data_IF_568615015966
#
_entry.id   IF_568615015966
#
_cell.length_a   1.000
_cell.length_b   1.000
_cell.length_c   1.000
_cell.angle_alpha   90.00
_cell.angle_beta   90.00
_cell.angle_gamma   90.00
#
_symmetry.space_group_name_H-M   'P 1'
#
loop_
_entity.id
_entity.type
_entity.pdbx_description
1 polymer ?
#
# COMPACT_ATOMS: atom_id res chain seq x y z
N UNK A 1 -12.00 3.49 25.72
CA UNK A 1 -12.63 3.21 24.25
C UNK A 1 -11.90 2.57 22.86
N UNK A 2 -11.38 1.25 22.24
CA UNK A 2 -10.89 1.14 21.50
C UNK A 2 -11.63 1.68 20.37
N UNK A 3 -10.92 2.66 19.44
CA UNK A 3 -11.85 3.46 17.90
C UNK A 3 -12.21 2.32 17.27
N UNK A 4 -13.22 2.73 16.96
CA UNK A 4 -14.00 1.23 16.14
C UNK A 4 -13.12 1.41 15.08
N UNK A 5 -12.46 0.43 14.06
CA UNK A 5 -11.79 0.20 12.74
C UNK A 5 -12.43 0.55 12.03
N UNK A 6 -12.67 0.83 11.24
CA UNK A 6 -13.34 1.65 9.90
C UNK A 6 -13.58 0.15 9.06
N UNK A 7 -14.53 -0.24 8.27
CA UNK A 7 -14.70 -1.00 7.41
C UNK A 7 -13.48 -0.92 6.21
N UNK A 8 -12.83 -0.69 5.49
CA UNK A 8 -12.21 -0.17 5.15
C UNK A 8 -10.73 -1.01 5.53
N UNK A 9 -10.46 -0.36 7.02
CA UNK A 9 -9.05 -0.58 7.44
C UNK A 9 -9.14 -2.38 7.87
N UNK A 10 -10.40 -2.38 7.88
CA UNK A 10 -10.92 -4.21 8.47
C UNK A 10 -10.87 -5.07 7.47
N UNK A 11 -11.15 -4.94 5.93
CA UNK A 11 -11.33 -4.82 4.81
C UNK A 11 -9.88 -5.56 4.29
N UNK A 12 -9.03 -4.48 4.49
CA UNK A 12 -7.58 -4.33 3.90
C UNK A 12 -6.85 -5.23 4.88
N UNK A 13 -6.57 -4.98 5.74
CA UNK A 13 -6.01 -5.95 6.63
C UNK A 13 -6.45 -7.62 6.76
N UNK A 14 -7.75 -7.86 6.62
CA UNK A 14 -8.28 -9.14 6.52
C UNK A 14 -7.75 -9.73 5.17
N UNK A 15 -7.36 -8.92 3.55
CA UNK A 15 -7.67 -9.29 2.75
C UNK A 15 -5.86 -9.42 2.05
N UNK A 16 -5.19 -8.48 2.76
CA UNK A 16 -3.80 -8.48 2.09
C UNK A 16 -3.25 -9.67 2.32
N UNK A 17 -2.82 -10.51 3.68
CA UNK A 17 -2.22 -11.65 3.37
C UNK A 17 -2.80 -12.80 2.53
N UNK A 18 -3.37 -12.18 1.55
CA UNK A 18 -3.61 -13.03 0.20
C UNK A 18 -2.58 -12.61 -1.17
N UNK A 19 -1.61 -11.26 -0.54
CA UNK A 19 -0.60 -11.25 -1.71
C UNK A 19 -1.42 -11.10 -2.76
N UNK A 20 -1.89 -9.89 -3.39
CA UNK A 20 -2.44 -10.08 -4.57
C UNK A 20 -2.34 -8.58 -4.18
N UNK A 21 -1.77 -7.82 -3.76
CA UNK A 21 -1.77 -6.14 -3.67
C UNK A 21 -2.14 -5.52 -2.49
N UNK A 22 -2.45 -4.18 -2.67
CA UNK A 22 -3.59 -3.64 -1.63
C UNK A 22 -5.15 -3.57 -2.39
N UNK A 23 -5.70 -4.49 -1.47
CA UNK A 23 -6.98 -4.33 -1.84
C UNK A 23 -7.89 -3.03 -1.65
N UNK A 24 -9.13 -2.75 -2.49
CA UNK A 24 -9.60 -1.75 -2.55
C UNK A 24 -10.73 -1.97 -2.05
N UNK A 25 -11.63 -0.97 -0.75
CA UNK A 25 -12.52 -1.32 -0.45
C UNK A 25 -14.03 -0.89 -1.06
N UNK A 26 -13.51 0.04 -2.30
CA UNK A 26 -14.72 0.70 -3.06
C UNK A 26 -13.64 0.62 -4.53
N UNK A 27 -13.87 -0.72 -5.23
CA UNK A 27 -13.24 -0.64 -6.49
C UNK A 27 -13.35 0.53 -7.93
N UNK A 28 -14.74 1.09 -7.20
CA UNK A 28 -15.21 1.71 -8.47
C UNK A 28 -14.80 3.04 -8.92
N UNK A 29 -14.29 3.45 -10.03
CA UNK A 29 -14.21 4.93 -10.33
C UNK A 29 -15.02 5.93 -9.95
N UNK A 30 -14.65 7.11 -9.16
CA UNK A 30 -15.32 8.22 -8.60
C UNK A 30 -16.11 8.69 -9.84
N UNK A 31 -17.42 8.81 -9.30
CA UNK A 31 -18.20 8.99 -10.30
C UNK A 31 -17.87 10.61 -11.44
N UNK A 32 -17.66 11.28 -10.58
CA UNK A 32 -16.87 12.50 -11.31
C UNK A 32 -15.96 12.58 -12.12
N UNK A 33 -15.78 11.66 -12.42
CA UNK A 33 -14.40 11.32 -13.77
C UNK A 33 -15.59 11.15 -14.71
N UNK A 34 -16.71 9.97 -14.74
CA UNK A 34 -17.45 9.81 -15.56
C UNK A 34 -17.61 11.55 -16.71
N UNK A 35 -18.54 12.73 -16.18
CA UNK A 35 -18.25 13.63 -16.36
C UNK A 35 -16.81 14.53 -17.17
N UNK A 36 -16.11 14.22 -16.21
CA UNK A 36 -14.46 15.15 -16.81
C UNK A 36 -13.62 14.58 -16.83
N UNK A 37 -13.95 12.93 -17.28
CA UNK A 37 -12.71 12.17 -17.40
C UNK A 37 -12.95 10.81 -18.50
N UNK A 38 -13.92 10.91 -18.94
CA UNK A 38 -14.55 9.86 -19.65
C UNK A 38 -13.35 8.10 -20.06
N UNK A 39 -12.38 9.00 -20.69
CA UNK A 39 -11.20 7.92 -21.10
C UNK A 39 -10.39 7.68 -19.90
N UNK A 40 -10.41 8.08 -18.76
CA UNK A 40 -10.13 7.04 -17.71
C UNK A 40 -10.48 6.37 -16.88
N UNK A 41 -12.32 6.84 -16.68
CA UNK A 41 -13.28 6.58 -15.79
C UNK A 41 -13.25 4.93 -16.82
N UNK A 42 -13.48 4.72 -18.42
CA UNK A 42 -13.69 3.55 -19.03
C UNK A 42 -12.71 2.60 -18.59
N UNK A 43 -11.63 3.48 -18.36
CA UNK A 43 -10.57 2.37 -18.49
C UNK A 43 -10.15 1.91 -16.56
N UNK A 44 -10.57 2.71 -15.69
CA UNK A 44 -10.48 2.54 -14.48
C UNK A 44 -8.77 2.32 -14.20
N UNK A 45 -8.49 1.89 -13.05
CA UNK A 45 -6.85 2.33 -12.24
C UNK A 45 -5.63 1.31 -13.44
N UNK A 46 -4.80 1.92 -13.74
CA UNK A 46 -3.85 1.46 -14.84
C UNK A 46 -2.38 1.36 -14.38
N UNK A 47 -1.42 0.88 -14.81
CA UNK A 47 0.06 0.91 -14.84
C UNK A 47 0.41 2.10 -15.29
N UNK A 48 1.12 2.69 -13.88
CA UNK A 48 1.97 4.22 -14.39
C UNK A 48 0.97 5.13 -13.88
N UNK A 49 -0.15 4.83 -13.08
CA UNK A 49 -0.94 6.06 -12.18
C UNK A 49 -0.65 6.44 -10.92
N UNK A 50 -0.46 7.70 -11.24
CA UNK A 50 0.02 8.23 -9.99
C UNK A 50 -1.18 9.25 -9.26
N UNK A 51 -0.82 8.49 -7.59
CA UNK A 51 -2.67 8.68 -7.07
C UNK A 51 -2.80 8.38 -5.57
N UNK A 52 -3.16 8.62 -4.98
CA UNK A 52 -4.04 8.47 -3.41
C UNK A 52 -4.71 7.50 -3.18
N UNK A 53 -4.46 6.42 -2.17
CA UNK A 53 -5.80 5.61 -1.39
C UNK A 53 -6.57 7.14 -0.64
N UNK A 54 -7.83 6.64 -0.68
CA UNK A 54 -8.30 7.79 0.18
C UNK A 54 -9.10 7.43 1.30
N UNK A 55 -9.66 7.72 2.52
CA UNK A 55 -10.21 7.32 3.65
C UNK A 55 -11.01 6.49 3.34
N UNK A 56 -11.91 6.71 1.84
CA UNK A 56 -13.01 5.64 1.80
C UNK A 56 -12.54 4.45 1.12
N UNK A 57 -11.15 4.52 0.83
CA UNK A 57 -10.79 3.20 0.31
C UNK A 57 -10.82 2.68 -1.38
N UNK A 58 -10.95 3.96 -1.68
CA UNK A 58 -10.76 4.30 -3.47
C UNK A 58 -9.55 4.85 -3.63
N UNK A 59 -9.16 4.59 -5.00
CA UNK A 59 -8.19 5.45 -5.65
C UNK A 59 -8.19 6.45 -6.30
N UNK A 60 -7.69 7.40 -5.86
CA UNK A 60 -8.18 8.96 -6.43
C UNK A 60 -6.54 9.10 -7.19
N UNK A 61 -7.42 9.37 -8.53
CA UNK A 61 -5.67 9.51 -9.61
C UNK A 61 -5.92 10.96 -9.63
N UNK A 62 -4.23 11.29 -10.04
CA UNK A 62 -3.80 12.33 -9.90
C UNK A 62 -3.51 12.74 -11.85
N UNK A 63 -2.79 11.60 -12.42
CA UNK A 63 -1.88 11.43 -13.48
C UNK A 63 -1.11 10.13 -14.20
N UNK A 64 -1.07 9.65 -15.05
CA UNK A 64 -0.14 8.56 -15.95
C UNK A 64 1.30 9.03 -16.15
N UNK A 65 2.59 8.51 -15.52
CA UNK A 65 3.64 8.72 -16.04
C UNK A 65 3.65 7.45 -17.39
N UNK A 66 3.24 6.95 -17.72
CA UNK A 66 2.97 6.23 -19.51
C UNK A 66 2.49 6.90 -20.34
N UNK A 67 1.94 8.09 -19.98
CA UNK A 67 0.91 8.95 -20.74
C UNK A 67 1.08 10.11 -21.06
N UNK A 68 1.50 10.56 -22.25
CA UNK A 68 2.23 12.40 -22.59
C UNK A 68 1.19 12.74 -22.01
N UNK A 69 1.73 14.27 -21.35
CA UNK A 69 1.26 15.53 -21.41
C UNK A 69 -0.17 15.97 -21.89
N UNK A 70 -0.42 15.80 -23.33
CA UNK A 70 -1.27 15.77 -24.23
C UNK A 70 -2.33 14.94 -24.57
N UNK A 71 -2.15 13.77 -23.66
CA UNK A 71 -2.89 12.42 -23.58
C UNK A 71 -4.59 13.25 -22.60
N UNK A 72 -5.80 13.05 -22.88
CA UNK A 72 -6.91 13.67 -22.99
C UNK A 72 -7.23 12.73 -20.96
N UNK A 73 -6.24 12.15 -20.89
CA UNK A 73 -6.66 11.53 -19.21
C UNK A 73 -4.95 12.55 -18.43
N UNK A 74 -4.25 12.83 -19.19
CA UNK A 74 -3.18 13.83 -18.68
C UNK A 74 -3.54 15.13 -18.65
N UNK A 75 -3.95 15.76 -19.66
CA UNK A 75 -4.45 16.60 -19.94
C UNK A 75 -4.24 18.11 -18.63
N UNK A 76 -3.64 19.31 -18.58
CA UNK A 76 -3.88 19.85 -17.28
C UNK A 76 -3.53 19.37 -15.83
N UNK A 77 -3.02 18.14 -15.81
CA UNK A 77 -2.79 17.37 -14.79
C UNK A 77 -1.14 16.76 -14.39
N UNK A 78 -0.62 17.28 -15.51
CA UNK A 78 1.11 16.74 -15.02
C UNK A 78 1.48 17.75 -14.69
N UNK A 79 3.14 17.52 -13.87
CA UNK A 79 4.04 18.88 -13.58
C UNK A 79 4.48 19.59 -14.48
N UNK A 80 5.39 20.78 -14.67
CA UNK A 80 5.27 21.47 -15.61
C UNK A 80 6.59 20.95 -16.76
N UNK A 81 7.64 20.17 -16.24
CA UNK A 81 9.19 19.59 -16.52
C UNK A 81 8.08 17.89 -16.94
N UNK A 82 7.24 17.20 -17.22
CA UNK A 82 6.94 16.45 -17.15
C UNK A 82 7.50 15.74 -18.06
N UNK A 83 7.85 14.35 -18.51
CA UNK A 83 8.30 13.11 -19.91
C UNK A 83 7.70 12.01 -19.35
N UNK A 84 7.10 11.32 -20.27
CA UNK A 84 6.44 9.94 -20.41
C UNK A 84 7.03 9.78 -20.00
N UNK A 85 7.38 8.37 -19.70
CA UNK A 85 8.19 6.84 -19.86
C UNK A 85 7.21 5.94 -21.17
N UNK A 86 8.16 5.55 -21.96
CA UNK A 86 7.62 5.07 -22.85
C UNK A 86 8.07 2.83 -22.44
N UNK A 87 6.86 2.40 -21.79
CA UNK A 87 7.31 1.00 -21.57
C UNK A 87 7.18 0.32 -23.13
N UNK A 88 7.53 -0.71 -23.54
CA UNK A 88 7.15 -1.91 -24.37
C UNK A 88 6.40 -2.58 -23.73
N UNK A 89 5.42 -2.83 -24.57
CA UNK A 89 4.67 -3.87 -24.72
C UNK A 89 4.67 -5.28 -23.85
N UNK A 90 5.86 -5.59 -23.89
CA UNK A 90 6.97 -7.16 -23.36
C UNK A 90 6.90 -6.32 -21.83
N UNK A 91 7.26 -5.21 -21.46
CA UNK A 91 7.05 -5.15 -19.86
C UNK A 91 6.22 -5.89 -18.84
N UNK A 92 5.06 -5.42 -19.85
CA UNK A 92 3.76 -5.83 -19.36
C UNK A 92 3.31 -7.17 -18.95
N UNK A 93 2.70 -8.05 -18.18
CA UNK A 93 2.35 -9.07 -17.98
C UNK A 93 0.49 -8.95 -17.79
N UNK A 94 0.11 -9.83 -18.68
CA UNK A 94 -1.55 -9.70 -18.34
C UNK A 94 -1.86 -11.35 -18.58
N UNK A 95 -2.66 -11.32 -17.58
CA UNK A 95 -3.67 -12.58 -17.58
C UNK A 95 -5.04 -12.44 -17.45
N UNK A 96 -5.40 -12.63 -18.22
CA UNK A 96 -7.44 -12.52 -18.59
C UNK A 96 -7.77 -13.40 -17.35
N UNK A 97 -8.90 -13.50 -16.80
CA UNK A 97 -9.38 -14.60 -15.29
C UNK A 97 -8.11 -15.12 -14.45
N UNK A 98 -7.68 -14.07 -14.55
CA UNK A 98 -6.49 -14.51 -13.48
C UNK A 98 -7.54 -14.60 -11.64
N UNK A 99 -8.58 -14.01 -11.55
CA UNK A 99 -9.32 -14.46 -10.80
C UNK A 99 -10.38 -15.03 -12.03
N UNK A 100 -11.10 -16.30 -11.70
CA UNK A 100 -11.81 -16.88 -12.25
C UNK A 100 -13.62 -16.42 -12.19
N UNK A 101 -14.03 -16.59 -12.95
CA UNK A 101 -15.68 -16.15 -12.27
C UNK A 101 -16.09 -16.97 -11.01
N UNK A 102 -17.24 -16.29 -10.62
CA UNK A 102 -17.77 -17.20 -8.96
C UNK A 102 -16.45 -17.24 -7.79
N UNK A 103 -15.35 -16.68 -8.11
CA UNK A 103 -14.18 -16.63 -7.27
C UNK A 103 -14.95 -15.92 -5.76
N UNK A 104 -14.06 -15.74 -4.84
CA UNK A 104 -14.05 -15.07 -3.58
C UNK A 104 -12.70 -15.48 -2.83
N UNK A 105 -12.16 -14.12 -2.10
CA UNK A 105 -11.46 -14.22 -1.08
C UNK A 105 -12.30 -13.91 0.23
N UNK A 106 -11.78 -14.75 1.65
CA UNK A 106 -12.03 -14.57 2.46
C UNK A 106 -10.95 -13.88 3.71
N UNK A 107 -10.97 -13.39 4.86
CA UNK A 107 -9.93 -13.52 5.58
C UNK A 107 -9.58 -15.62 6.50
N UNK A 108 -8.44 -15.23 6.83
CA UNK A 108 -8.57 -16.31 7.20
C UNK A 108 -9.20 -16.84 8.18
N UNK A 109 -9.84 -18.47 8.68
CA UNK A 109 -10.62 -19.25 9.29
C UNK A 109 -12.20 -18.62 8.85
N UNK A 110 -12.12 -18.37 8.30
CA UNK A 110 -13.91 -17.69 7.50
C UNK A 110 -13.85 -19.67 7.07
N UNK A 111 -15.36 -19.92 7.46
CA UNK A 111 -16.23 -20.92 7.21
C UNK A 111 -16.49 -20.59 5.98
N UNK A 112 -16.73 -21.38 4.86
CA UNK A 112 -17.42 -20.97 3.46
C UNK A 112 -18.37 -22.49 3.47
N UNK A 113 -19.67 -21.82 3.02
CA UNK A 113 -20.20 -22.82 2.07
C UNK A 113 -21.40 -22.10 1.19
N UNK A 114 -21.85 -23.27 0.01
CA UNK A 114 -22.48 -22.75 -1.36
C UNK A 114 -23.46 -22.40 -0.49
N UNK A 115 -24.97 -22.25 -1.57
CA UNK A 115 -25.84 -22.11 -1.18
C UNK A 115 -26.91 -23.04 -2.03
N UNK A 116 -27.04 -24.18 -1.49
CA UNK A 116 -28.21 -24.95 -2.49
C UNK A 116 -29.75 -24.52 -2.47
N UNK A 117 -30.05 -24.01 -3.68
CA UNK A 117 -31.62 -23.60 -4.18
C UNK A 117 -32.00 -24.00 -5.04
N UNK A 118 -33.17 -24.35 -5.73
CA UNK A 118 -34.14 -24.52 -7.01
C UNK A 118 -33.73 -22.99 -7.81
N UNK A 119 -32.21 -23.47 -8.27
CA UNK A 119 -32.48 -22.65 -9.28
C UNK A 119 -33.05 -23.15 -10.61
N UNK A 120 -33.96 -22.75 -10.93
CA UNK A 120 -35.14 -23.40 -11.95
C UNK A 120 -34.14 -24.46 -13.01
N UNK A 121 -33.84 -25.72 -12.96
CA UNK A 121 -33.19 -26.88 -13.81
C UNK A 121 -33.07 -26.26 -15.07
N UNK A 122 -32.40 -25.43 -15.85
CA UNK A 122 -32.26 -24.68 -17.07
C UNK A 122 -31.80 -23.89 -17.58
N UNK A 123 -31.37 -22.74 -16.47
CA UNK A 123 -30.72 -21.87 -16.75
C UNK A 123 -29.62 -21.98 -16.98
N UNK A 124 -29.19 -21.21 -18.50
CA UNK A 124 -27.47 -21.55 -18.74
C UNK A 124 -26.13 -20.15 -18.11
N UNK A 125 -27.41 -19.24 -17.47
CA UNK A 125 -26.90 -18.03 -17.07
C UNK A 125 -26.66 -17.63 -15.76
N UNK A 126 -27.25 -18.93 -14.96
CA UNK A 126 -27.04 -18.71 -13.36
C UNK A 126 -26.09 -20.25 -13.20
N UNK A 127 -24.70 -20.03 -12.70
CA UNK A 127 -24.65 -21.34 -13.23
C UNK A 127 -24.38 -22.06 -11.91
N UNK A 128 -24.52 -23.39 -12.31
CA UNK A 128 -24.82 -24.22 -11.75
C UNK A 128 -23.32 -24.62 -10.04
N UNK A 129 -22.41 -23.85 -10.48
CA UNK A 129 -21.69 -24.01 -9.75
C UNK A 129 -21.75 -23.21 -8.45
N UNK A 130 -22.40 -21.82 -8.26
CA UNK A 130 -22.67 -21.54 -7.33
C UNK A 130 -23.75 -21.20 -6.76
N UNK A 131 -25.03 -22.28 -7.36
CA UNK A 131 -26.16 -22.85 -6.49
C UNK A 131 -26.98 -21.36 -6.07
N UNK A 132 -27.91 -20.98 -5.34
CA UNK A 132 -28.74 -19.85 -4.68
C UNK A 132 -27.55 -18.58 -4.31
N UNK A 133 -26.55 -19.19 -3.86
CA UNK A 133 -25.17 -17.86 -3.69
C UNK A 133 -24.33 -18.49 -2.68
N UNK A 134 -23.63 -17.64 -2.12
CA UNK A 134 -22.49 -18.21 -1.25
C UNK A 134 -22.44 -17.52 0.44
N UNK A 135 -22.34 -18.27 1.46
CA UNK A 135 -22.28 -18.15 2.49
C UNK A 135 -21.28 -18.17 3.48
N UNK A 136 -20.07 -17.20 4.64
CA UNK A 136 -19.42 -17.16 4.72
C UNK A 136 -19.94 -17.21 6.16
N UNK A 137 -19.36 -17.78 7.58
CA UNK A 137 -19.86 -17.42 8.73
C UNK A 137 -18.29 -17.76 9.35
N UNK A 138 -18.45 -16.69 10.65
CA UNK A 138 -16.83 -17.07 11.58
C UNK A 138 -17.62 -16.40 12.73
N UNK A 139 -16.81 -16.85 14.33
CA UNK A 139 -16.67 -16.75 15.34
C UNK A 139 -15.99 -15.63 15.67
N UNK A 140 -14.71 -15.19 14.45
CA UNK A 140 -14.02 -14.47 15.09
C UNK A 140 -14.42 -12.80 15.51
N UNK A 141 -13.47 -11.94 15.88
CA UNK A 141 -14.09 -10.41 16.37
C UNK A 141 -14.28 -9.87 15.15
N UNK A 142 -13.20 -9.85 13.74
CA UNK A 142 -13.08 -9.15 12.73
C UNK A 142 -13.05 -10.43 11.67
N UNK A 143 -13.12 -10.00 10.17
CA UNK A 143 -13.50 -10.79 8.67
C UNK A 143 -13.81 -9.58 8.09
N UNK A 144 -12.87 -10.08 6.74
CA UNK A 144 -13.24 -9.73 5.72
C UNK A 144 -13.48 -10.46 4.07
N UNK A 145 -14.75 -10.51 3.63
CA UNK A 145 -14.73 -11.11 2.17
C UNK A 145 -15.26 -9.99 1.27
N UNK A 146 -14.39 -10.55 -0.15
CA UNK A 146 -14.57 -10.28 -1.26
C UNK A 146 -15.26 -11.33 -2.28
N UNK A 147 -16.44 -11.18 -2.99
CA UNK A 147 -16.40 -12.12 -4.37
C UNK A 147 -16.10 -11.48 -5.67
N UNK A 148 -16.25 -11.92 -6.47
CA UNK A 148 -16.26 -11.63 -7.63
C UNK A 148 -16.83 -12.42 -8.49
N UNK A 149 -18.11 -12.27 -8.72
CA UNK A 149 -19.25 -12.87 -9.61
C UNK A 149 -19.05 -12.96 -11.34
N UNK A 150 -18.03 -11.95 -11.73
CA UNK A 150 -17.35 -11.95 -13.12
C UNK A 150 -15.84 -12.40 -13.02
N UNK A 151 -15.49 -12.45 -12.17
CA UNK A 151 -13.90 -12.48 -11.80
C UNK A 151 -13.35 -11.58 -12.41
N UNK A 152 -12.00 -11.12 -12.53
CA UNK A 152 -11.05 -10.34 -12.89
C UNK A 152 -9.45 -10.67 -13.53
N UNK A 153 -9.17 -9.83 -14.57
CA UNK A 153 -8.15 -10.04 -15.01
C UNK A 153 -7.11 -9.20 -14.34
N UNK A 154 -5.75 -9.23 -14.55
CA UNK A 154 -4.59 -9.50 -14.04
C UNK A 154 -3.70 -8.69 -14.70
N UNK A 155 -2.85 -7.24 -14.40
CA UNK A 155 -1.69 -6.81 -15.06
C UNK A 155 -1.11 -6.20 -14.42
N UNK A 156 0.46 -6.54 -14.35
CA UNK A 156 1.89 -6.27 -14.12
C UNK A 156 2.56 -5.57 -14.60
N UNK A 157 3.52 -4.59 -14.46
CA UNK A 157 4.49 -4.47 -15.01
C UNK A 157 5.78 -5.54 -14.29
N UNK A 158 6.91 -6.26 -15.32
CA UNK A 158 7.46 -6.62 -14.98
C UNK A 158 9.32 -6.35 -14.69
N UNK A 159 9.03 -4.78 -15.63
CA UNK A 159 10.37 -3.93 -15.27
C UNK A 159 9.86 -2.63 -13.89
N UNK A 160 9.90 -3.55 -12.97
CA UNK A 160 9.78 -2.56 -11.89
C UNK A 160 11.15 -1.35 -11.48
N UNK A 161 12.19 -1.49 -12.07
CA UNK A 161 13.17 -0.65 -11.80
C UNK A 161 12.89 0.57 -12.98
N UNK A 162 12.28 0.85 -13.80
CA UNK A 162 12.09 1.88 -14.82
C UNK A 162 11.04 2.79 -13.87
N UNK A 163 10.54 2.38 -12.91
CA UNK A 163 9.34 3.10 -12.66
C UNK A 163 10.05 3.63 -11.05
N UNK A 164 10.98 2.79 -10.24
CA UNK A 164 11.19 3.26 -9.26
C UNK A 164 12.42 4.10 -9.53
N UNK A 165 12.89 3.89 -10.71
CA UNK A 165 14.43 5.54 -11.30
C UNK A 165 13.05 6.68 -11.28
N UNK A 166 12.09 6.45 -12.08
CA UNK A 166 11.57 7.60 -12.19
C UNK A 166 10.62 8.26 -11.09
N UNK A 167 10.20 7.69 -9.66
CA UNK A 167 10.12 8.29 -8.64
C UNK A 167 11.04 8.42 -8.11
N UNK A 168 12.11 8.44 -7.99
CA UNK A 168 13.91 8.59 -7.19
C UNK A 168 14.03 9.89 -7.97
N UNK A 169 13.73 10.32 -9.27
CA UNK A 169 13.75 11.78 -9.47
C UNK A 169 13.02 12.58 -9.50
N UNK A 170 11.96 12.25 -9.47
CA UNK A 170 10.45 12.96 -10.13
C UNK A 170 9.70 13.16 -8.50
N UNK A 171 9.68 12.22 -7.34
CA UNK A 171 8.51 12.51 -6.59
C UNK A 171 8.79 13.87 -5.60
N UNK A 172 9.87 14.50 -5.79
CA UNK A 172 9.59 16.06 -5.15
C UNK A 172 8.68 17.11 -5.79
N UNK A 173 8.59 16.46 -7.56
CA UNK A 173 8.00 17.34 -8.08
C UNK A 173 5.89 17.15 -8.07
N UNK A 174 6.42 15.60 -8.03
CA UNK A 174 4.74 15.41 -7.89
C UNK A 174 4.31 15.48 -7.08
N UNK A 175 4.94 15.66 -5.61
CA UNK A 175 4.02 16.29 -4.42
C UNK A 175 3.91 17.49 -4.36
N UNK A 176 4.87 18.46 -5.07
CA UNK A 176 5.13 20.42 -4.87
C UNK A 176 3.92 20.04 -5.94
N UNK A 177 3.60 19.36 -7.07
CA UNK A 177 2.56 19.65 -8.43
C UNK A 177 1.17 19.22 -7.72
N UNK A 178 0.90 18.34 -6.54
CA UNK A 178 -0.31 17.48 -6.25
C UNK A 178 -0.84 18.60 -4.94
N UNK A 179 0.14 19.25 -4.31
CA UNK A 179 0.19 20.02 -3.19
C UNK A 179 -0.44 21.57 -3.44
N UNK A 180 0.79 22.05 -4.10
CA UNK A 180 0.72 23.13 -4.72
C UNK A 180 -0.64 23.62 -5.88
N UNK A 181 -0.75 23.54 -7.16
CA UNK A 181 -2.14 24.24 -7.72
C UNK A 181 -2.82 23.20 -7.20
N UNK A 182 -3.24 22.27 -7.17
CA UNK A 182 -4.02 21.51 -6.71
C UNK A 182 -4.57 21.42 -5.54
N UNK A 183 -3.87 21.82 -4.25
CA UNK A 183 -4.25 21.94 -3.19
C UNK A 183 -4.49 20.71 -2.10
N UNK A 184 -4.21 19.60 -3.01
CA UNK A 184 -4.51 18.23 -2.55
C UNK A 184 -4.00 17.93 -0.68
N UNK A 185 -3.28 18.68 -0.32
CA UNK A 185 -2.75 18.66 1.03
C UNK A 185 -2.37 16.79 1.21
N UNK A 186 -1.60 16.27 0.35
CA UNK A 186 -0.93 14.63 0.20
C UNK A 186 0.04 14.89 1.23
N UNK A 187 0.04 13.94 2.23
CA UNK A 187 0.90 13.87 3.53
C UNK A 187 2.21 12.87 2.50
N UNK A 188 3.24 13.34 3.07
CA UNK A 188 4.63 12.35 2.65
C UNK A 188 4.24 10.85 3.42
N UNK A 189 4.61 9.88 2.12
CA UNK A 189 4.00 8.62 2.04
C UNK A 189 2.85 7.81 1.80
N UNK A 190 1.94 8.99 1.06
CA UNK A 190 0.82 8.42 0.85
C UNK A 190 0.38 8.44 -0.86
N UNK A 191 1.46 9.45 -1.89
CA UNK A 191 1.97 9.23 -2.93
C UNK A 191 1.74 7.61 -3.44
N UNK A 192 1.14 7.45 -4.61
CA UNK A 192 1.40 6.03 -4.55
C UNK A 192 1.46 5.91 -6.30
N UNK A 193 2.65 4.95 -6.97
CA UNK A 193 2.44 4.68 -7.86
C UNK A 193 2.26 3.50 -8.40
N UNK A 194 1.43 3.17 -9.39
CA UNK A 194 0.61 2.01 -9.82
C UNK A 194 1.36 0.94 -10.32
N UNK A 195 1.95 0.14 -9.98
CA UNK A 195 2.77 -0.89 -11.27
C UNK A 195 2.02 -2.16 -11.53
N UNK A 196 0.69 -2.55 -11.10
CA UNK A 196 -0.70 -3.27 -11.60
C UNK A 196 -1.35 -3.26 -10.72
N UNK A 197 -2.51 -4.14 -11.43
CA UNK A 197 -3.85 -3.99 -11.03
C UNK A 197 -4.52 -5.35 -11.43
N UNK A 198 -5.54 -5.98 -10.37
CA UNK A 198 -6.38 -7.18 -10.98
C UNK A 198 -8.11 -5.92 -11.22
N UNK A 199 -8.35 -6.33 -11.96
CA UNK A 199 -9.60 -5.29 -12.15
C UNK A 199 -10.81 -6.39 -12.91
N UNK A 200 -12.33 -6.25 -12.23
CA UNK A 200 -13.28 -7.00 -12.78
C UNK A 200 -14.63 -5.99 -13.01
N UNK A 201 -15.37 -6.47 -13.52
CA UNK A 201 -16.71 -5.90 -13.92
C UNK A 201 -17.61 -5.80 -12.83
N UNK A 202 -17.78 -6.77 -11.97
CA UNK A 202 -18.34 -6.95 -10.43
C UNK A 202 -17.97 -7.37 -9.79
N UNK A 203 -18.06 -6.99 -8.50
CA UNK A 203 -17.56 -7.19 -7.16
C UNK A 203 -18.87 -7.26 -5.77
N UNK A 204 -18.73 -7.97 -4.96
CA UNK A 204 -19.09 -7.65 -3.72
C UNK A 204 -18.21 -7.68 -2.46
N UNK A 205 -18.39 -6.80 -1.68
CA UNK A 205 -17.16 -6.76 0.07
C UNK A 205 -18.18 -6.80 0.95
N UNK A 206 -17.35 -7.28 1.72
CA UNK A 206 -18.15 -7.23 2.95
C UNK A 206 -16.88 -7.57 4.09
N UNK A 207 -17.39 -6.63 5.59
CA UNK A 207 -16.30 -6.57 6.58
C UNK A 207 -17.13 -6.59 7.93
N UNK A 208 -16.58 -6.93 9.13
CA UNK A 208 -16.91 -6.56 9.99
C UNK A 208 -15.80 -6.49 11.15
N UNK A 209 -16.36 -5.61 12.29
CA UNK A 209 -15.50 -5.63 13.47
C UNK A 209 -15.75 -5.58 14.67
N UNK A 210 -15.60 -5.77 15.93
CA UNK A 210 -15.82 -5.43 17.71
C UNK A 210 -16.90 -6.27 17.56
N UNK A 211 -16.71 -7.39 17.02
CA UNK A 211 -17.80 -8.57 17.52
C UNK A 211 -17.68 -9.18 18.89
N UNK A 212 -18.62 -9.46 19.19
CA UNK A 212 -18.48 -10.25 20.85
C UNK A 212 -18.02 -11.73 20.53
N UNK A 213 -17.20 -12.19 22.13
CA UNK A 213 -16.77 -13.36 21.96
C UNK A 213 -18.25 -14.29 21.67
N UNK A 214 -18.17 -15.44 21.50
CA UNK A 214 -19.52 -16.41 21.42
C UNK A 214 -20.31 -16.05 19.84
N UNK A 215 -20.32 -14.85 19.22
CA UNK A 215 -21.43 -14.42 18.58
C UNK A 215 -20.85 -15.15 17.12
N UNK A 216 -21.35 -15.52 16.07
CA UNK A 216 -21.07 -16.62 14.98
C UNK A 216 -21.66 -15.26 14.39
N UNK A 217 -21.08 -14.67 13.16
CA UNK A 217 -21.46 -13.85 12.26
C UNK A 217 -21.53 -14.43 10.47
N UNK A 218 -22.65 -14.39 10.21
CA UNK A 218 -23.10 -14.96 9.00
C UNK A 218 -23.26 -14.00 7.81
N UNK A 219 -22.45 -13.86 6.74
CA UNK A 219 -22.92 -12.99 5.45
C UNK A 219 -23.11 -14.30 4.44
N UNK A 220 -24.31 -13.42 3.63
CA UNK A 220 -24.90 -14.37 2.40
C UNK A 220 -24.70 -13.93 1.51
N UNK A 221 -24.16 -14.04 0.02
CA UNK A 221 -24.32 -13.26 -0.46
C UNK A 221 -25.30 -14.11 -1.37
N UNK A 222 -26.54 -13.88 -1.85
CA UNK A 222 -27.43 -14.63 -2.87
C UNK A 222 -27.45 -13.97 -4.61
N UNK A 223 -27.93 -14.62 -5.75
CA UNK A 223 -27.47 -14.58 -6.58
C UNK A 223 -29.36 -14.49 -7.81
N UNK A 224 -29.74 -13.95 -8.02
CA UNK A 224 -31.21 -13.90 -8.46
C UNK A 224 -31.45 -13.44 -9.88
N UNK A 225 -31.99 -14.32 -10.54
CA UNK A 225 -32.10 -14.07 -12.09
C UNK A 225 -32.89 -13.04 -12.88
N UNK A 226 -32.39 -12.37 -13.60
CA UNK A 226 -33.34 -11.25 -14.20
C UNK A 226 -33.65 -11.91 -15.65
N UNK A 227 -34.67 -12.01 -15.58
CA UNK A 227 -35.87 -12.51 -17.18
C UNK A 227 -36.05 -11.46 -17.96
N UNK A 228 -35.91 -11.91 -19.46
CA UNK A 228 -35.93 -11.05 -20.45
C UNK A 228 -34.78 -11.16 -21.46
N UNK A 229 -35.00 -10.62 -22.42
CA UNK A 229 -33.90 -10.58 -24.12
C UNK A 229 -32.85 -10.63 -23.82
N UNK A 230 -32.10 -10.13 -22.42
CA UNK A 230 -31.25 -9.73 -22.40
C UNK A 230 -30.57 -10.18 -20.48
N UNK A 231 -30.86 -12.11 -20.86
CA UNK A 231 -31.25 -12.76 -19.38
C UNK A 231 -29.71 -12.44 -18.94
N UNK A 232 -29.52 -12.23 -17.52
CA UNK A 232 -28.62 -11.85 -16.57
C UNK A 232 -29.05 -12.31 -15.41
N UNK A 233 -27.98 -11.54 -14.13
CA UNK A 233 -28.23 -11.86 -12.88
C UNK A 233 -28.15 -10.69 -12.08
N UNK A 234 -29.06 -10.67 -10.98
CA UNK A 234 -28.26 -9.33 -9.94
C UNK A 234 -27.79 -10.69 -8.80
N UNK A 235 -27.07 -9.38 -7.43
CA UNK A 235 -26.73 -9.97 -6.72
C UNK A 235 -27.12 -9.12 -5.40
N UNK A 236 -27.19 -9.74 -4.02
CA UNK A 236 -27.83 -8.91 -2.77
C UNK A 236 -26.75 -9.90 -1.73
N UNK A 237 -26.42 -9.03 -0.45
CA UNK A 237 -26.03 -9.39 0.88
C UNK A 237 -27.25 -9.31 1.66
N UNK A 238 -26.83 -10.62 2.08
CA UNK A 238 -28.16 -10.85 3.47
C UNK A 238 -27.23 -10.69 4.92
N UNK A 239 -27.17 -10.10 5.42
CA UNK A 239 -26.29 -9.60 6.73
C UNK A 239 -27.05 -9.34 8.08
N UNK A 240 -26.40 -9.39 9.04
CA UNK A 240 -26.60 -8.25 10.14
C UNK A 240 -25.85 -8.00 10.56
N UNK A 241 -26.10 -6.57 11.33
CA UNK A 241 -25.07 -5.87 12.19
C UNK A 241 -24.52 -6.60 12.91
N UNK A 242 -22.91 -6.41 13.27
CA UNK A 242 -22.18 -5.19 12.89
C UNK A 242 -21.55 -5.27 11.20
N UNK A 243 -21.97 -5.47 10.77
CA UNK A 243 -21.42 -5.92 8.83
C UNK A 243 -21.26 -4.79 8.01
N UNK A 244 -20.29 -4.10 7.75
CA UNK A 244 -20.70 -3.72 6.15
C UNK A 244 -20.33 -4.19 5.40
N UNK A 245 -21.24 -3.92 4.39
CA UNK A 245 -21.11 -4.94 2.91
C UNK A 245 -21.77 -3.88 1.72
N UNK A 246 -21.04 -3.73 0.28
CA UNK A 246 -20.72 -2.98 -0.48
C UNK A 246 -20.81 -4.25 -1.86
N UNK A 247 -21.29 -3.64 -3.20
CA UNK A 247 -21.28 -4.06 -4.11
C UNK A 247 -21.28 -3.35 -5.19
N UNK A 248 -20.70 -3.64 -6.14
CA UNK A 248 -20.96 -2.90 -7.71
C UNK A 248 -20.53 -3.43 -8.31
N UNK A 249 -20.45 -2.57 -9.80
CA UNK A 249 -20.79 -1.43 -10.06
C UNK A 249 -21.79 -0.85 -9.78
N UNK A 250 -21.95 0.34 -9.24
CA UNK A 250 -23.21 1.13 -8.73
C UNK A 250 -24.15 1.11 -10.30
N UNK A 251 -25.17 1.12 -9.96
CA UNK A 251 -26.59 1.05 -10.56
C UNK A 251 -27.20 1.98 -11.69
N UNK A 252 -26.23 3.31 -11.28
CA UNK A 252 -26.51 4.36 -12.51
C UNK A 252 -25.54 4.56 -13.09
N UNK A 253 -24.22 3.67 -13.04
CA UNK A 253 -22.63 3.87 -13.62
C UNK A 253 -23.15 3.11 -15.08
N UNK A 254 -22.74 3.24 -16.28
CA UNK A 254 -22.70 2.38 -17.40
C UNK A 254 -21.30 1.42 -17.53
N UNK A 255 -22.60 0.21 -17.09
CA UNK A 255 -21.53 -0.76 -17.18
C UNK A 255 -20.99 -1.64 -18.11
N UNK A 256 -20.73 -0.79 -19.56
CA UNK A 256 -20.39 -0.95 -20.57
C UNK A 256 -18.90 0.09 -21.22
N UNK A 257 -18.23 -1.32 -21.65
CA UNK A 257 -17.42 -0.13 -22.50
C UNK A 257 -16.98 -0.27 -24.23
N UNK A 258 -17.09 0.09 -24.92
CA UNK A 258 -16.57 0.01 -26.53
C UNK A 258 -15.44 -0.01 -26.92
N UNK A 259 -15.24 -1.59 -26.39
CA UNK A 259 -13.77 -2.01 -27.27
C UNK A 259 -13.71 -2.15 -28.88
N UNK A 260 -13.00 -1.56 -29.25
CA UNK A 260 -12.62 -2.25 -31.27
C UNK A 260 -14.18 -2.01 -31.44
N UNK A 261 -15.18 -1.29 -31.44
CA UNK A 261 -16.27 -1.63 -31.83
C UNK A 261 -17.41 -2.61 -31.20
N UNK A 262 -17.13 -3.19 -30.71
CA UNK A 262 -17.87 -4.56 -29.31
C UNK A 262 -18.50 -3.31 -28.38
N UNK A 263 -19.47 -3.77 -27.90
CA UNK A 263 -20.18 -3.14 -26.40
C UNK A 263 -19.36 -4.41 -25.26
N UNK A 264 -18.77 -4.33 -24.47
CA UNK A 264 -18.54 -5.54 -23.48
C UNK A 264 -18.57 -4.89 -21.97
N UNK A 265 -19.46 -5.63 -20.74
CA UNK A 265 -18.91 -4.95 -19.48
C UNK A 265 -17.83 -4.67 -19.04
N UNK A 266 -17.89 -2.83 -18.52
CA UNK A 266 -16.68 -2.67 -18.27
C UNK A 266 -15.52 -3.26 -17.33
N UNK A 267 -14.22 -3.10 -17.64
CA UNK A 267 -13.71 -3.90 -16.75
C UNK A 267 -12.74 -3.12 -15.83
N UNK A 268 -13.40 -1.72 -15.54
CA UNK A 268 -13.01 -1.12 -14.92
C UNK A 268 -12.92 -0.69 -13.53
N UNK A 269 -13.39 -1.70 -12.48
CA UNK A 269 -13.30 -1.55 -11.28
C UNK A 269 -12.15 -2.69 -10.74
N UNK A 270 -11.57 -1.69 -9.72
CA UNK A 270 -10.20 -1.94 -9.83
C UNK A 270 -9.88 -2.58 -8.09
N UNK A 271 -9.74 -4.54 -8.25
CA UNK A 271 -9.73 -4.89 -7.00
C UNK A 271 -8.69 -4.84 -6.00
N UNK A 272 -7.56 -4.85 -6.90
CA UNK A 272 -6.29 -5.02 -5.97
C UNK A 272 -5.43 -3.83 -6.67
N UNK A 273 -4.46 -3.36 -6.31
CA UNK A 273 -3.26 -2.53 -7.08
C UNK A 273 -1.88 -2.89 -6.38
N UNK A 274 -0.94 -2.53 -7.17
CA UNK A 274 0.53 -2.94 -6.74
C UNK A 274 1.00 -1.99 -7.12
N UNK A 275 2.25 -2.00 -6.65
CA UNK A 275 2.98 -0.32 -6.60
C UNK A 275 3.57 0.05 -5.34
N UNK A 276 4.35 1.15 -5.56
CA UNK A 276 5.14 1.68 -4.59
C UNK A 276 4.16 2.84 -4.28
N UNK A 277 4.40 3.04 -2.40
CA UNK A 277 4.07 3.83 -2.03
C UNK A 277 5.85 5.29 -1.79
N UNK A 278 5.15 6.17 -1.83
CA UNK A 278 6.71 7.26 -2.12
C UNK A 278 6.64 8.20 -1.08
N UNK A 279 7.98 7.79 -0.05
CA UNK A 279 8.22 8.91 1.03
C UNK A 279 9.27 9.56 0.20
N UNK A 280 9.24 11.15 0.61
CA UNK A 280 10.61 11.97 0.19
C UNK A 280 10.95 12.15 2.00
N UNK A 281 12.76 11.61 2.12
CA UNK A 281 13.28 11.97 3.60
C UNK A 281 13.99 13.34 3.32
N UNK A 282 13.68 14.06 4.23
CA UNK A 282 14.66 15.34 4.36
C UNK A 282 15.50 14.92 5.01
N UNK A 283 17.01 14.82 4.80
CA UNK A 283 18.52 15.02 5.27
C UNK A 283 18.63 16.35 5.80
N UNK A 284 18.95 17.15 6.68
CA UNK A 284 19.14 18.11 6.91
C UNK A 284 20.72 18.66 6.09
N UNK A 285 21.58 17.50 6.15
CA UNK A 285 22.86 17.58 6.06
C UNK A 285 23.41 17.27 4.72
N UNK A 286 22.29 16.47 3.86
CA UNK A 286 22.58 16.06 2.01
C UNK A 286 22.08 17.08 1.33
N UNK A 287 22.70 17.98 0.01
CA UNK A 287 22.03 18.37 -0.78
C UNK A 287 20.98 17.63 -1.20
N UNK A 288 20.88 16.19 -1.79
CA UNK A 288 19.59 15.46 -2.09
C UNK A 288 18.71 14.51 -1.16
N UNK A 289 17.54 14.62 -1.50
CA UNK A 289 16.91 14.01 -0.88
C UNK A 289 17.13 12.53 -1.30
N UNK A 290 16.88 11.66 -0.06
CA UNK A 290 16.65 10.42 -0.20
C UNK A 290 15.20 10.19 -0.32
N UNK A 291 14.76 9.54 -0.96
CA UNK A 291 13.32 8.60 -1.54
C UNK A 291 13.33 6.93 -0.91
N UNK A 292 12.17 6.97 0.37
CA UNK A 292 11.86 5.77 0.75
C UNK A 292 10.90 5.49 -0.32
N UNK A 293 10.63 4.35 -1.08
CA UNK A 293 10.09 3.62 -1.90
C UNK A 293 9.61 2.10 -0.60
N UNK A 294 8.53 2.12 -0.61
CA UNK A 294 7.98 0.88 0.05
C UNK A 294 6.80 0.08 -0.93
N UNK A 295 7.19 -0.96 -1.40
CA UNK A 295 6.83 -2.31 -2.33
C UNK A 295 5.51 -2.82 -1.33
N UNK A 296 4.72 -2.86 -1.99
CA UNK A 296 2.79 -2.87 -1.32
C UNK A 296 3.18 -4.82 -1.62
N UNK A 297 4.31 -5.47 -2.34
CA UNK A 297 4.45 -6.91 -2.36
C UNK A 297 5.24 -7.06 -1.76
N UNK A 298 4.81 -7.90 -0.15
CA UNK A 298 5.74 -8.08 0.95
C UNK A 298 5.74 -7.13 1.85
N UNK A 299 5.14 -5.98 1.35
CA UNK A 299 4.82 -5.47 3.05
C UNK A 299 3.58 -6.18 3.82
N UNK A 300 3.44 -5.80 5.12
CA UNK A 300 2.12 -5.75 6.29
C UNK A 300 1.30 -4.83 5.99
N UNK A 301 0.15 -5.12 6.18
CA UNK A 301 -1.44 -4.76 6.21
C UNK A 301 -1.24 -3.52 7.28
N UNK A 302 -0.56 -3.52 8.15
CA UNK A 302 -0.27 -2.65 9.53
C UNK A 302 1.24 -1.78 8.95
N UNK A 303 1.81 -1.32 7.88
CA UNK A 303 2.63 -0.88 7.55
C UNK A 303 2.08 -0.01 6.31
N UNK A 304 1.51 -0.84 5.68
CA UNK A 304 0.06 -0.11 4.84
C UNK A 304 -1.08 0.70 4.89
N UNK A 305 -1.32 0.49 6.24
CA UNK A 305 -2.48 0.76 7.02
C UNK A 305 -1.75 2.48 7.52
N UNK A 306 -0.32 2.35 8.59
CA UNK A 306 0.14 3.81 8.78
C UNK A 306 0.36 4.83 7.70
N UNK A 307 -0.60 5.86 8.31
CA UNK A 307 -0.73 6.98 7.63
C UNK A 307 0.48 7.63 8.26
N UNK A 308 1.23 8.03 7.51
CA UNK A 308 2.99 8.96 7.36
C UNK A 308 2.78 9.57 8.76
N UNK A 309 4.19 9.04 9.50
CA UNK A 309 4.30 10.17 10.79
C UNK A 309 4.47 12.02 10.91
N UNK A 310 3.57 12.20 9.82
CA UNK A 310 3.41 13.72 10.08
C UNK A 310 2.36 13.95 11.01
N UNK A 311 2.69 14.82 11.67
CA UNK A 311 0.97 15.60 12.33
C UNK A 311 0.63 16.18 10.96
N UNK A 312 -0.73 15.88 10.86
CA UNK A 312 -1.46 16.25 9.64
C UNK A 312 -1.48 17.37 8.82
N UNK A 313 -0.24 17.86 8.06
CA UNK A 313 0.23 18.71 7.60
C UNK A 313 0.68 18.13 6.33
N UNK A 314 0.52 19.31 5.70
CA UNK A 314 0.85 18.64 3.80
C UNK A 314 2.51 18.36 3.52
N UNK A 315 3.13 18.15 2.79
CA UNK A 315 4.38 17.80 2.57
C UNK A 315 4.57 19.52 1.68
N UNK A 316 5.03 20.19 2.50
CA UNK A 316 5.75 21.37 2.22
C UNK A 316 7.51 21.59 1.95
N UNK A 317 7.73 21.73 1.21
CA UNK A 317 9.42 22.13 1.35
C UNK A 317 9.90 23.50 0.59
N UNK A 318 10.56 24.52 1.94
CA UNK A 318 11.17 24.96 2.06
C UNK A 318 10.16 26.51 2.79
N UNK A 319 10.90 27.23 3.50
CA UNK A 319 10.74 28.82 4.29
C UNK A 319 10.28 29.43 5.19
N UNK A 320 10.62 29.40 6.33
CA UNK A 320 10.23 30.22 7.44
C UNK A 320 10.78 31.70 7.20
N UNK A 321 9.67 32.27 6.57
CA UNK A 321 9.13 33.74 6.32
C UNK A 321 8.94 33.97 7.27
N UNK A 322 8.89 34.73 8.96
CA UNK A 322 9.09 35.56 9.48
C UNK A 322 8.28 36.69 8.83
N UNK A 323 6.83 36.64 8.67
CA UNK A 323 6.43 38.58 8.42
C UNK A 323 5.90 38.69 9.90
N UNK A 324 6.89 38.80 10.90
CA UNK A 324 6.55 40.37 11.58
C UNK A 324 5.61 41.50 11.76
N UNK A 325 4.46 41.40 11.48
CA UNK A 325 3.73 42.27 11.83
C UNK A 325 3.35 42.49 13.38
N UNK A 326 3.54 43.71 13.19
CA UNK A 326 3.50 44.64 14.92
C UNK A 326 1.91 44.47 14.60
N UNK A 327 1.42 44.70 15.79
CA UNK A 327 0.63 45.49 16.60
C UNK A 327 -0.89 46.33 15.46
N UNK A 328 -1.92 46.38 15.99
CA UNK A 328 -2.44 47.03 16.75
C UNK A 328 -4.01 47.08 16.67
N UNK A 329 -4.80 47.09 17.82
CA UNK A 329 -6.27 47.04 17.86
C UNK A 329 -6.94 45.87 18.73
N UNK A 330 -7.18 46.13 20.21
CA UNK A 330 -8.39 45.33 21.02
C UNK A 330 -9.55 45.12 20.61
N UNK A 331 -9.99 44.11 20.98
CA UNK A 331 -11.26 43.74 21.26
C UNK A 331 -11.14 42.52 22.16
N UNK A 332 -12.09 42.91 23.60
CA UNK A 332 -11.92 41.36 24.37
C UNK A 332 -13.10 40.40 23.81
N UNK A 333 -13.35 39.21 24.06
CA UNK A 333 -14.32 38.33 23.96
C UNK A 333 -13.51 36.49 24.01
N UNK A 334 -13.97 36.37 25.49
CA UNK A 334 -13.88 35.43 26.35
C UNK A 334 -14.36 34.15 25.32
N UNK A 335 -13.27 33.37 24.55
CA UNK A 335 -13.66 31.97 24.54
C UNK A 335 -12.62 30.54 25.31
N UNK A 336 -12.98 29.84 26.14
CA UNK A 336 -12.08 29.23 26.80
C UNK A 336 -11.86 27.84 25.09
N UNK A 337 -10.52 27.76 24.51
CA UNK A 337 -10.77 26.79 23.67
C UNK A 337 -9.57 25.87 24.16
N UNK A 338 -9.81 24.88 25.25
CA UNK A 338 -9.44 23.88 25.28
C UNK A 338 -8.71 23.18 24.23
N UNK A 339 -7.06 23.15 24.04
CA UNK A 339 -6.39 22.03 22.71
C UNK A 339 -6.23 20.76 23.78
N UNK A 340 -7.75 19.74 23.31
CA UNK A 340 -7.64 18.85 23.70
C UNK A 340 -6.09 17.86 23.19
N UNK A 341 -5.09 17.32 23.88
CA UNK A 341 -4.27 16.81 23.49
C UNK A 341 -4.52 14.80 23.40
N UNK A 342 -4.79 14.79 22.42
CA UNK A 342 -5.44 13.55 21.89
C UNK A 342 -3.44 12.39 22.13
N UNK A 343 -3.54 11.93 23.08
CA UNK A 343 -2.62 10.86 23.75
C UNK A 343 -2.42 9.97 23.02
N UNK A 344 -2.31 9.01 22.07
CA UNK A 344 -2.98 8.01 21.04
C UNK A 344 -1.63 6.89 21.76
N UNK A 345 -1.84 5.39 21.75
CA UNK A 345 -1.11 4.57 22.28
C UNK A 345 -0.62 3.53 21.84
N UNK A 346 0.81 3.15 22.84
CA UNK A 346 2.00 2.71 22.17
C UNK A 346 1.81 1.48 21.76
N UNK A 347 2.36 0.76 21.08
CA UNK A 347 2.06 -0.15 20.11
C UNK A 347 3.46 -1.64 20.32
N UNK A 348 3.28 -2.15 21.30
CA UNK A 348 4.74 -3.25 21.17
C UNK A 348 5.67 -3.69 19.91
N UNK A 349 4.97 -3.65 18.97
CA UNK A 349 6.05 -4.29 17.68
C UNK A 349 6.93 -2.80 17.66
N UNK A 350 6.15 -1.68 18.12
CA UNK A 350 7.24 -0.46 17.35
C UNK A 350 8.81 -0.43 18.20
N UNK A 351 8.89 -1.38 18.62
CA UNK A 351 10.32 -1.89 19.93
C UNK A 351 10.94 -3.13 18.81
N UNK A 352 10.07 -4.36 18.35
CA UNK A 352 11.11 -5.48 17.54
C UNK A 352 11.62 -4.92 16.49
N UNK A 353 10.45 -3.82 15.70
CA UNK A 353 11.68 -3.60 14.21
C UNK A 353 12.28 -2.25 14.49
N UNK A 354 12.53 -1.90 15.71
CA UNK A 354 13.65 -1.13 15.95
C UNK A 354 14.71 -1.97 16.50
N UNK A 355 14.82 -2.67 16.72
CA UNK A 355 15.73 -3.71 17.24
C UNK A 355 16.22 -4.32 16.48
N UNK A 356 15.11 -5.25 15.37
CA UNK A 356 15.78 -5.96 14.65
C UNK A 356 16.47 -5.26 13.13
N UNK A 357 16.17 -3.73 13.21
CA UNK A 357 16.86 -2.97 12.47
C UNK A 357 18.66 -2.73 13.60
N UNK A 358 18.36 -2.30 14.14
CA UNK A 358 19.30 -1.93 15.18
C UNK A 358 20.06 -3.07 15.02
N UNK A 359 20.09 -4.23 15.04
CA UNK A 359 20.40 -5.58 14.92
C UNK A 359 21.06 -6.30 13.73
N UNK A 360 20.58 -5.88 12.53
CA UNK A 360 21.17 -6.19 11.39
C UNK A 360 21.52 -4.87 10.53
N UNK A 361 22.21 -3.71 11.49
CA UNK A 361 22.82 -2.74 11.10
C UNK A 361 24.09 -2.95 11.71
N UNK A 362 23.91 -3.58 13.43
CA UNK A 362 25.06 -3.87 13.81
C UNK A 362 25.99 -5.01 13.45
N UNK A 363 25.37 -6.09 12.56
CA UNK A 363 25.93 -6.96 11.84
C UNK A 363 26.63 -6.81 10.60
N UNK A 364 25.88 -6.08 10.15
CA UNK A 364 26.58 -5.03 8.87
C UNK A 364 27.89 -4.18 9.13
N UNK A 365 27.66 -3.55 10.26
CA UNK A 365 28.79 -2.84 10.54
C UNK A 365 29.98 -3.88 10.87
N UNK A 366 30.13 -4.69 11.54
CA UNK A 366 31.35 -5.68 11.87
C UNK A 366 31.88 -5.92 10.90
N UNK A 367 31.03 -6.23 9.85
CA UNK A 367 31.70 -7.00 8.26
C UNK A 367 32.69 -5.99 7.19
N UNK A 368 32.37 -4.94 7.76
CA UNK A 368 33.09 -3.50 7.37
C UNK A 368 34.16 -3.14 8.13
N UNK A 369 34.66 -3.59 9.29
CA UNK A 369 35.14 -2.59 10.01
C UNK A 369 36.86 -3.68 10.10
N UNK A 370 37.00 -3.89 9.10
CA UNK A 370 38.61 -4.13 8.21
C UNK A 370 39.52 -3.01 7.92
N UNK A 371 38.91 -1.83 7.50
CA UNK A 371 39.57 -0.80 6.84
C UNK A 371 38.95 0.35 7.01
N UNK A 372 39.70 0.84 8.18
CA UNK A 372 40.00 2.70 8.60
C UNK A 372 39.95 2.79 10.22
N UNK A 373 40.70 2.54 10.72
CA UNK A 373 40.97 2.88 11.90
C UNK A 373 41.81 4.22 12.14
N UNK A 374 41.38 5.46 12.37
CA UNK A 374 42.46 6.14 12.87
C UNK A 374 41.40 7.87 13.46
N UNK A 375 40.76 7.97 12.56
CA UNK A 375 39.91 8.82 12.61
C UNK A 375 38.32 9.19 13.18
N UNK A 376 38.15 8.24 13.42
CA UNK A 376 36.65 8.02 13.86
C UNK A 376 36.69 8.18 16.03
N UNK A 377 37.53 7.25 15.97
CA UNK A 377 38.16 7.24 17.99
C UNK A 377 38.18 8.84 18.67
N UNK A 378 38.72 9.70 17.80
CA UNK A 378 38.82 10.89 18.29
C UNK A 378 37.67 11.96 18.35
N UNK A 379 37.02 11.55 17.05
CA UNK A 379 35.46 12.59 17.17
C UNK A 379 34.69 12.01 18.41
N UNK A 380 34.34 10.19 18.89
CA UNK A 380 33.42 9.82 19.43
C UNK A 380 33.53 10.77 20.69
N UNK A 381 35.01 10.26 21.24
CA UNK A 381 35.26 11.04 22.85
C UNK A 381 35.21 12.17 22.86
N UNK A 382 35.06 13.49 21.64
CA UNK A 382 34.61 14.27 22.12
C UNK A 382 33.10 14.24 22.00
N UNK A 383 32.03 13.70 21.40
CA UNK A 383 30.82 13.76 21.40
C UNK A 383 30.25 13.25 22.99
N UNK A 384 30.44 12.47 23.46
CA UNK A 384 30.35 12.29 24.82
C UNK A 384 31.01 12.98 26.14
N UNK A 385 30.01 13.81 26.52
CA UNK A 385 30.55 14.47 27.95
C UNK A 385 30.50 13.30 28.66
N UNK A 386 31.44 12.81 28.92
CA UNK A 386 31.73 12.21 30.26
C UNK A 386 32.65 13.15 31.25
N UNK A 387 32.37 13.24 32.50
CA UNK A 387 33.03 14.05 33.26
C UNK A 387 34.03 12.83 33.95
N UNK A 388 35.69 13.77 33.83
CA UNK A 388 36.77 12.57 34.56
C UNK A 388 36.89 11.46 35.26
N UNK A 389 37.43 10.45 34.43
CA UNK A 389 38.32 9.38 34.75
C UNK A 389 38.91 8.98 34.12
N UNK A 390 40.35 9.48 33.75
CA UNK A 390 41.35 8.61 33.48
C UNK A 390 42.82 9.08 33.19
N UNK A 391 43.36 9.21 33.97
CA UNK A 391 45.13 9.57 34.05
C UNK A 391 46.09 9.59 33.15
N UNK A 392 46.25 10.68 32.05
CA UNK A 392 47.39 10.05 31.17
C UNK A 392 48.53 9.44 31.06
N UNK A 393 49.06 8.97 31.88
CA UNK A 393 50.54 8.07 32.20
C UNK A 393 50.50 6.46 32.05
N UNK A 394 49.38 5.67 32.18
CA UNK A 394 49.20 4.41 32.68
C UNK A 394 49.56 3.31 31.16
N UNK A 395 49.29 3.85 30.30
CA UNK A 395 48.96 2.98 28.61
C UNK A 395 49.67 2.65 27.68
N UNK A 396 51.00 3.50 28.02
CA UNK A 396 52.01 3.23 27.25
C UNK A 396 53.16 1.91 27.26
N UNK A 397 53.12 1.81 28.23
CA UNK A 397 53.96 0.01 28.57
C UNK A 397 53.45 -0.75 28.80
N UNK A 398 52.41 -1.38 27.93
CA UNK A 398 51.39 -2.78 28.00
C UNK A 398 50.89 -3.07 26.40
N UNK A 399 51.43 -2.10 25.39
CA UNK A 399 51.69 -2.78 24.05
C UNK A 399 52.66 -3.02 23.69
N UNK A 400 53.58 -2.43 24.35
CA UNK A 400 55.34 -3.14 23.70
C UNK A 400 56.24 -4.80 24.05
N UNK A 401 54.69 -5.66 24.89
CA UNK A 401 55.24 -6.40 25.24
C UNK A 401 54.49 -8.31 24.34
N UNK A 402 54.11 -7.56 23.65
CA UNK A 402 53.06 -8.91 22.91
C UNK A 402 53.54 -9.23 21.43
N UNK A 403 54.85 -8.37 21.19
CA UNK A 403 55.15 -8.29 19.91
C UNK A 403 56.45 -9.09 19.48
N UNK A 404 56.87 -9.82 20.47
CA UNK A 404 57.83 -10.15 20.41
C UNK A 404 58.11 -11.56 20.95
N UNK A 405 57.77 -12.84 20.30
CA UNK A 405 57.59 -13.98 20.89
C UNK A 405 57.24 -14.81 19.67
N UNK A 406 58.04 -15.66 19.00
CA UNK A 406 57.73 -17.18 18.09
C UNK A 406 57.36 -16.95 16.78
N UNK A 407 58.41 -16.96 15.45
CA UNK A 407 58.35 -17.38 14.52
C UNK A 407 58.52 -19.23 14.80
N UNK A 408 57.76 -20.16 13.99
CA UNK A 408 58.65 -20.89 13.44
C UNK A 408 57.30 -22.22 13.19
N UNK A 409 57.35 -22.24 11.70
CA UNK A 409 56.52 -23.53 11.29
C UNK A 409 57.51 -24.98 11.48
N UNK A 410 56.60 -25.82 11.08
CA UNK A 410 56.83 -26.51 9.69
C UNK A 410 55.92 -27.38 9.16
N UNK A 411 55.80 -27.41 8.06
CA UNK A 411 54.88 -28.42 6.81
C UNK A 411 55.00 -29.85 7.46
N UNK A 412 54.20 -30.35 6.76
CA UNK A 412 54.20 -31.51 6.25
C UNK A 412 53.46 -31.78 5.20
N UNK A 413 52.84 -32.23 3.97
CA UNK A 413 52.16 -32.79 3.08
C UNK A 413 51.54 -33.97 3.19
N UNK A 414 50.31 -34.32 2.82
CA UNK A 414 49.94 -35.60 1.54
C UNK A 414 48.52 -35.45 2.10
N UNK A 415 48.12 -35.19 0.42
CA UNK A 415 47.09 -36.20 -0.07
C UNK A 415 45.91 -36.54 0.65
N UNK A 416 44.45 -36.60 -0.43
CA UNK A 416 44.24 -38.06 -0.76
C UNK A 416 42.61 -37.83 -0.50
N UNK A 417 41.66 -37.61 -2.11
CA UNK A 417 40.37 -38.55 -2.13
C UNK A 417 39.29 -38.28 -1.52
N UNK A 418 38.27 -37.99 -2.15
CA UNK A 418 36.80 -38.26 -2.77
C UNK A 418 36.13 -39.31 -2.16
N UNK A 419 35.00 -38.61 -1.73
CA UNK A 419 33.98 -39.57 -2.10
C UNK A 419 33.22 -40.47 -1.41
N UNK A 420 31.27 -40.26 -1.24
CA UNK A 420 30.66 -39.80 0.01
C UNK A 420 30.53 -41.06 0.68
N UNK A 421 28.97 -41.17 1.67
CA UNK A 421 28.05 -42.42 2.31
C UNK A 421 27.18 -41.72 3.55
N UNK A 422 25.72 -41.61 3.50
CA UNK A 422 24.75 -42.44 2.96
C UNK A 422 23.51 -41.41 2.76
#
# INVERSE_FOLDING_TARGET
MTLSQTANETYTRGLFPKGHGYPLWDPEPDDNLWTHLREYWDKGVSIGDIGIITPHGTFDYLFNICLPANDPVNLGRTPPDFSPITLSPLDITERARHHPNKSYLSSCFMETKRLEGDVSVGSPLVPAELGAGVSFSSSNKEGAVLVLPDGADHRDLRNLEIFYQAAAVNARAWYKHANGPHGRRISNGALYLVTGSDKGSSWANASYSGVSEGREISLKLKFTQIGGVNAGYSYSWEHHSPVEARLGPRGDAPTWSRDHGNVTAARNQCIFIRGFKIAVREHVLLPKASIKLTSIIGATAEEMLQRGKGEGHPFTQGGTTSYKTRDHGSHSGSTDTQTRSDNYPYHPSAVINKRLLEMVLYHSFERLGYLLPKLWMTHYLRFCNLPELLNPHGLAHQIEEATDQNILMPADTDNVDCYPIK
#
